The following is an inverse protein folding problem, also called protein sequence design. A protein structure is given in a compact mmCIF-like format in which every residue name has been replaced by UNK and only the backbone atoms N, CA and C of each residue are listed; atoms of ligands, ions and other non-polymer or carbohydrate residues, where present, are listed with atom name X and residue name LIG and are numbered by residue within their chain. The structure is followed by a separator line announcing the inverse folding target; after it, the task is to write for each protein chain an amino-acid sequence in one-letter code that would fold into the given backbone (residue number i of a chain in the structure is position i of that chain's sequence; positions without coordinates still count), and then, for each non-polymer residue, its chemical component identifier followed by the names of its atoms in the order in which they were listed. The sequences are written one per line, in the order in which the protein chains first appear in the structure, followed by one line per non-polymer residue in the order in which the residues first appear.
data_IF_474121086754
#
_entry.id   IF_474121086754
#
_cell.length_a   1.000
_cell.length_b   1.000
_cell.length_c   1.000
_cell.angle_alpha   90.00
_cell.angle_beta   90.00
_cell.angle_gamma   90.00
#
_symmetry.space_group_name_H-M   'P 1'
#
loop_
_entity.id
_entity.type
_entity.pdbx_description
1 polymer ?
#
# COMPACT_ATOMS: atom_id res chain seq x y z
N UNK A 1 -60.77 3.13 0.61
CA UNK A 1 -59.50 3.57 -0.15
C UNK A 1 -58.48 3.36 0.99
N UNK A 2 -57.40 2.36 0.45
CA UNK A 2 -56.23 2.15 1.61
C UNK A 2 -54.72 2.92 0.84
N UNK A 3 -54.03 3.18 1.20
CA UNK A 3 -52.95 3.58 0.46
C UNK A 3 -51.97 2.96 0.00
N UNK A 4 -51.91 2.39 -1.15
CA UNK A 4 -50.48 1.69 -1.12
C UNK A 4 -49.41 1.48 -0.85
N UNK A 5 -48.69 1.05 -0.52
CA UNK A 5 -47.00 1.30 -0.35
C UNK A 5 -45.92 0.73 -1.29
N UNK A 6 -45.77 1.77 -1.17
CA UNK A 6 -44.42 2.15 -2.70
C UNK A 6 -43.44 0.74 -2.40
N UNK A 7 -42.83 -0.02 -3.28
CA UNK A 7 -41.58 -0.66 -3.05
C UNK A 7 -40.89 -0.07 -2.55
N UNK A 8 -40.09 -0.74 -1.13
CA UNK A 8 -39.09 -0.68 -0.74
C UNK A 8 -37.66 -0.99 -1.96
N UNK A 9 -36.88 -0.35 -2.44
CA UNK A 9 -35.83 -0.69 -3.34
C UNK A 9 -35.09 -1.26 -2.37
N UNK A 10 -34.57 -2.63 -2.33
CA UNK A 10 -33.52 -3.53 -1.67
C UNK A 10 -31.98 -2.39 -2.58
N UNK A 11 -31.67 -1.59 -1.68
CA UNK A 11 -29.95 -1.31 -2.14
C UNK A 11 -29.65 -2.47 -1.92
N UNK A 12 -28.95 -3.66 -2.97
CA UNK A 12 -28.01 -4.73 -3.00
C UNK A 12 -26.69 -4.19 -2.29
N UNK A 13 -26.35 -4.49 -1.24
CA UNK A 13 -25.16 -4.47 -0.66
C UNK A 13 -23.62 -4.06 -1.67
N UNK A 14 -23.56 -3.20 -2.29
CA UNK A 14 -22.37 -2.75 -3.65
C UNK A 14 -21.35 -3.46 -2.56
N UNK A 15 -21.22 -4.93 -3.62
CA UNK A 15 -19.30 -5.29 -3.02
C UNK A 15 -18.28 -4.38 -3.20
N UNK A 16 -18.11 -4.51 -1.45
CA UNK A 16 -16.91 -3.83 -1.98
C UNK A 16 -15.57 -4.53 -2.28
N UNK A 17 -15.20 -3.84 -3.17
CA UNK A 17 -14.00 -4.28 -4.20
C UNK A 17 -12.36 -4.10 -3.62
N UNK A 18 -12.48 -3.55 -2.02
CA UNK A 18 -12.02 -3.72 -1.09
C UNK A 18 -12.22 -5.05 -0.52
N UNK A 19 -11.97 -6.70 -1.12
CA UNK A 19 -11.59 -7.16 -0.34
C UNK A 19 -9.91 -7.20 0.38
N UNK A 20 -9.81 -6.62 1.54
CA UNK A 20 -8.38 -7.31 1.67
C UNK A 20 -7.28 -8.53 1.67
N UNK A 21 -6.54 -8.08 0.35
CA UNK A 21 -5.75 -9.27 0.35
C UNK A 21 -5.16 -9.50 1.70
N UNK A 22 -5.01 -10.53 2.06
CA UNK A 22 -3.79 -11.12 3.28
C UNK A 22 -2.78 -10.23 3.19
N UNK A 23 -3.13 -8.65 4.60
CA UNK A 23 -1.94 -7.98 4.51
C UNK A 23 -0.37 -8.64 4.85
N UNK A 24 0.15 -8.07 3.86
CA UNK A 24 1.94 -8.62 3.90
C UNK A 24 2.27 -8.03 5.53
N UNK A 25 2.73 -8.58 6.30
CA UNK A 25 2.86 -8.20 7.84
C UNK A 25 3.81 -6.64 7.48
N UNK A 26 3.97 -6.18 8.65
CA UNK A 26 4.87 -4.94 8.14
C UNK A 26 6.43 -5.34 8.33
N UNK A 27 6.61 -6.29 9.36
CA UNK A 27 7.55 -7.11 9.13
C UNK A 27 8.54 -7.26 7.91
N UNK A 28 7.09 -7.97 7.07
CA UNK A 28 7.57 -8.34 5.94
C UNK A 28 7.93 -7.30 4.92
N UNK A 29 6.78 -6.83 4.74
CA UNK A 29 6.99 -5.43 3.97
C UNK A 29 8.65 -4.51 4.43
N UNK A 30 8.89 -4.33 5.23
CA UNK A 30 10.21 -3.34 5.59
C UNK A 30 11.23 -4.64 4.99
N UNK A 31 11.49 -6.03 5.40
CA UNK A 31 12.10 -6.70 4.60
C UNK A 31 12.19 -6.67 3.10
N UNK A 32 10.71 -6.52 2.56
CA UNK A 32 10.81 -6.54 0.92
C UNK A 32 10.82 -5.09 0.68
N UNK A 33 10.91 -3.86 1.02
CA UNK A 33 12.26 -2.63 0.95
C UNK A 33 12.85 -2.89 1.09
N UNK A 34 13.95 -3.51 1.86
CA UNK A 34 15.25 -3.46 2.14
C UNK A 34 15.73 -3.94 1.18
N UNK A 35 15.23 -5.16 0.08
CA UNK A 35 15.54 -5.93 -0.69
C UNK A 35 15.80 -4.97 -1.87
N UNK A 36 14.60 -4.26 -2.34
CA UNK A 36 14.44 -3.61 -3.28
C UNK A 36 15.88 -2.86 -3.49
N UNK A 37 15.77 -1.94 -2.06
CA UNK A 37 16.74 -1.19 -2.18
C UNK A 37 18.53 -1.75 -2.65
N UNK A 38 18.37 -2.91 -2.40
CA UNK A 38 19.63 -3.46 -2.49
C UNK A 38 19.53 -3.44 -3.98
N UNK A 39 18.74 -3.94 -4.75
CA UNK A 39 18.81 -3.99 -5.68
C UNK A 39 18.55 -2.76 -7.11
N UNK A 40 17.99 -1.77 -6.31
CA UNK A 40 18.04 -0.32 -7.05
C UNK A 40 19.62 -0.23 -6.67
N UNK A 41 20.16 -0.05 -5.67
CA UNK A 41 21.42 0.46 -5.72
C UNK A 41 22.18 -0.68 -6.34
N UNK A 42 22.45 -1.84 -6.61
CA UNK A 42 23.01 -2.69 -7.80
C UNK A 42 22.79 -1.64 -9.34
N UNK A 43 21.45 -1.45 -9.55
CA UNK A 43 20.95 -1.18 -10.97
C UNK A 43 21.22 0.05 -11.22
N UNK A 44 21.16 0.86 -10.57
CA UNK A 44 21.98 2.49 -10.71
C UNK A 44 23.43 2.45 -10.70
N UNK A 45 23.92 1.58 -9.83
CA UNK A 45 25.48 1.38 -10.15
C UNK A 45 26.01 0.44 -11.86
N UNK A 46 25.23 -0.30 -12.26
CA UNK A 46 25.31 -0.58 -13.72
C UNK A 46 25.10 0.43 -14.78
N UNK A 47 24.15 1.62 -14.48
CA UNK A 47 23.65 2.29 -15.63
C UNK A 47 24.85 3.62 -15.33
N UNK A 48 25.40 3.72 -14.32
CA UNK A 48 26.05 4.73 -14.15
C UNK A 48 27.11 5.83 -14.84
N UNK A 49 26.61 7.16 -15.23
CA UNK A 49 27.01 7.79 -16.03
C UNK A 49 26.47 8.05 -17.47
N UNK A 50 25.30 7.01 -17.39
CA UNK A 50 24.43 6.92 -18.45
C UNK A 50 23.38 7.99 -18.76
N UNK A 51 23.12 8.69 -19.42
CA UNK A 51 22.87 10.63 -18.95
C UNK A 51 21.34 10.29 -19.65
N UNK A 52 20.67 9.18 -20.18
CA UNK A 52 19.41 8.47 -20.31
C UNK A 52 18.92 7.44 -19.40
N UNK A 53 19.69 6.72 -19.20
CA UNK A 53 19.21 5.63 -18.28
C UNK A 53 19.29 5.97 -16.85
N UNK A 54 20.50 6.44 -16.39
CA UNK A 54 20.28 6.88 -14.82
C UNK A 54 19.06 7.99 -14.38
N UNK A 55 19.14 8.83 -15.15
CA UNK A 55 18.16 9.77 -14.62
C UNK A 55 16.67 9.07 -14.24
N UNK A 56 16.53 8.07 -15.28
CA UNK A 56 14.55 7.84 -15.43
C UNK A 56 14.79 6.45 -14.41
N UNK A 57 15.78 5.77 -14.56
CA UNK A 57 15.91 4.26 -14.14
C UNK A 57 15.76 5.14 -11.95
N UNK A 58 16.42 6.23 -11.96
CA UNK A 58 16.46 6.83 -10.67
C UNK A 58 15.28 7.38 -10.56
N UNK A 59 14.18 7.70 -11.06
CA UNK A 59 13.14 8.73 -10.76
C UNK A 59 11.80 7.72 -10.75
N UNK A 60 12.47 6.48 -11.59
CA UNK A 60 10.77 5.48 -11.67
C UNK A 60 10.99 4.69 -10.04
N UNK A 61 12.20 4.58 -9.85
CA UNK A 61 12.61 4.22 -8.09
C UNK A 61 12.29 4.87 -7.32
N UNK A 62 12.64 6.21 -7.18
CA UNK A 62 11.94 7.13 -5.99
C UNK A 62 10.29 7.33 -5.95
N UNK A 63 9.85 7.00 -7.13
CA UNK A 63 8.13 6.76 -7.24
C UNK A 63 8.08 5.63 -6.64
N UNK A 64 8.23 4.44 -6.92
CA UNK A 64 8.49 3.71 -6.28
C UNK A 64 8.69 3.28 -4.82
N UNK A 65 9.77 4.16 -3.82
CA UNK A 65 9.68 3.85 -2.73
C UNK A 65 8.85 4.73 -1.86
N UNK A 66 8.31 5.89 -2.24
CA UNK A 66 7.54 6.69 -1.75
C UNK A 66 6.05 5.99 -1.77
N UNK A 67 5.77 5.08 -2.76
CA UNK A 67 4.45 4.28 -2.72
C UNK A 67 4.97 3.34 -1.59
N UNK A 68 5.33 2.79 -1.64
CA UNK A 68 5.73 1.47 -0.35
C UNK A 68 6.39 2.28 0.98
N UNK A 69 6.78 3.29 1.08
CA UNK A 69 6.95 3.53 2.08
C UNK A 69 5.48 4.66 2.65
N UNK A 70 4.38 5.02 2.00
CA UNK A 70 3.22 5.46 2.79
C UNK A 70 2.64 4.10 2.72
N UNK A 71 2.47 3.16 1.94
CA UNK A 71 2.04 2.23 2.86
C UNK A 71 2.20 1.41 4.12
N UNK A 72 3.78 1.09 4.33
CA UNK A 72 3.85 0.93 5.22
C UNK A 72 3.67 1.87 6.60
N UNK A 73 3.81 2.94 6.24
CA UNK A 73 3.26 4.17 7.24
C UNK A 73 1.78 3.75 7.38
N UNK A 74 1.07 3.45 7.09
CA UNK A 74 -0.14 3.44 6.92
C UNK A 74 -0.79 1.79 7.78
N UNK A 75 0.31 0.93 7.22
CA UNK A 75 -0.05 -0.57 8.37
C UNK A 75 0.44 -0.27 9.83
N UNK A 76 1.72 0.48 9.91
CA UNK A 76 2.34 0.96 11.40
C UNK A 76 0.98 1.52 12.07
N UNK A 77 0.48 2.69 11.18
CA UNK A 77 -0.80 3.43 12.02
C UNK A 77 -1.69 2.76 12.58
N UNK A 78 -1.93 1.57 11.51
CA UNK A 78 -3.27 0.57 12.09
C UNK A 78 -2.65 -0.75 13.11
N UNK A 79 -1.78 -0.95 13.00
CA UNK A 79 -0.88 -1.66 14.22
C UNK A 79 -1.02 -0.98 15.53
N UNK A 80 -0.17 -0.02 15.56
CA UNK A 80 -0.46 0.96 16.73
C UNK A 80 -1.72 1.01 17.07
N UNK A 81 -2.50 1.69 16.25
CA UNK A 81 -4.48 2.23 16.82
C UNK A 81 -4.96 0.26 17.50
N UNK A 82 -4.37 -0.60 16.58
CA UNK A 82 -4.77 -2.01 17.42
C UNK A 82 -4.01 -2.53 18.55
N UNK A 83 -3.12 -2.13 19.27
CA UNK A 83 -2.32 -2.26 20.35
C UNK A 83 -3.39 -1.86 21.37
N UNK A 84 -4.64 -2.53 22.09
CA UNK A 84 -5.18 -2.09 23.19
C UNK A 84 -4.06 -0.53 24.19
N UNK A 85 -4.55 0.02 24.74
CA UNK A 85 -3.79 1.06 25.73
C UNK A 85 -3.69 -0.10 27.18
N UNK A 86 -2.72 -0.14 27.95
CA UNK A 86 -1.91 -1.10 28.07
C UNK A 86 -2.77 -1.57 29.27
N UNK A 87 -2.64 -2.81 29.33
CA UNK A 87 -3.82 -3.42 30.79
C UNK A 87 -3.82 -2.97 31.91
N UNK A 88 -4.86 -2.55 32.39
CA UNK A 88 -5.07 -2.29 33.64
C UNK A 88 -6.09 -3.24 34.37
#
# INVERSE_FOLDING_TARGET
MPPQHLPGGRVEPMQNPFRPSPRETTEAMVRHIARELAEIEQAISHCRGDRVAEPRLTGTWLAHLLISSKELLQNLLIESARRPPYGT
#
